data_IF_901303883442
#
_entry.id   IF_901303883442
#
_cell.length_a   1.000
_cell.length_b   1.000
_cell.length_c   1.000
_cell.angle_alpha   90.00
_cell.angle_beta   90.00
_cell.angle_gamma   90.00
#
_symmetry.space_group_name_H-M   'P 1'
#
loop_
_entity.id
_entity.type
_entity.pdbx_description
1 polymer ?
#
# COMPACT_ATOMS: atom_id res chain seq x y z
N UNK A 1 -19.45 17.77 83.07
CA UNK A 1 -19.90 16.93 82.37
C UNK A 1 -19.66 17.72 80.80
N UNK A 2 -18.57 17.54 79.92
CA UNK A 2 -18.15 18.23 79.52
C UNK A 2 -17.35 17.20 78.15
N UNK A 3 -17.17 15.93 78.18
CA UNK A 3 -16.38 15.29 77.59
C UNK A 3 -17.21 14.39 76.21
N UNK A 4 -18.62 14.61 75.79
CA UNK A 4 -18.91 14.14 75.05
C UNK A 4 -19.19 15.22 73.82
N UNK A 5 -19.23 16.80 74.14
CA UNK A 5 -19.01 17.58 72.62
C UNK A 5 -17.78 17.16 71.93
N UNK A 6 -16.42 16.67 72.06
CA UNK A 6 -15.16 16.44 72.04
C UNK A 6 -15.28 15.39 70.56
N UNK A 7 -15.98 14.71 71.14
CA UNK A 7 -15.74 13.06 70.51
C UNK A 7 -16.91 12.97 69.29
N UNK A 8 -17.71 13.93 69.15
CA UNK A 8 -19.42 13.97 67.57
C UNK A 8 -18.02 15.14 67.09
N UNK A 9 -16.95 15.36 67.33
CA UNK A 9 -17.24 16.93 66.06
C UNK A 9 -15.58 15.90 65.66
N UNK A 10 -14.64 15.58 66.51
CA UNK A 10 -13.90 14.52 65.74
C UNK A 10 -14.37 13.66 64.80
N UNK A 11 -15.64 12.57 65.09
CA UNK A 11 -16.46 11.65 64.20
C UNK A 11 -16.55 12.16 62.81
N UNK A 12 -17.05 13.38 62.95
CA UNK A 12 -17.87 14.15 62.05
C UNK A 12 -16.80 14.47 61.19
N UNK A 13 -15.72 14.95 61.60
CA UNK A 13 -13.98 15.45 60.76
C UNK A 13 -13.33 13.99 60.27
N UNK A 14 -13.71 13.08 60.88
CA UNK A 14 -13.18 11.92 60.42
C UNK A 14 -14.20 11.28 59.13
N UNK A 15 -15.47 11.38 59.41
CA UNK A 15 -16.00 11.28 58.15
C UNK A 15 -16.27 11.69 57.12
N UNK A 16 -16.00 13.15 57.09
CA UNK A 16 -15.50 13.99 55.75
C UNK A 16 -14.57 13.36 55.41
N UNK A 17 -13.57 13.47 55.83
CA UNK A 17 -12.61 12.93 55.53
C UNK A 17 -12.49 11.46 54.86
N UNK A 18 -12.49 10.74 55.31
CA UNK A 18 -13.11 9.47 54.68
C UNK A 18 -14.35 9.71 53.58
N UNK A 19 -15.27 10.77 53.44
CA UNK A 19 -16.10 10.80 51.89
C UNK A 19 -15.25 11.46 51.28
N UNK A 20 -14.56 12.42 51.31
CA UNK A 20 -13.44 13.03 50.64
C UNK A 20 -12.27 11.97 49.40
N UNK A 21 -12.33 10.67 50.64
CA UNK A 21 -11.12 9.65 49.69
C UNK A 21 -11.87 8.79 48.93
N UNK A 22 -12.82 8.67 49.07
CA UNK A 22 -13.90 8.11 48.45
C UNK A 22 -14.56 8.30 47.16
N UNK A 23 -14.10 9.76 46.71
CA UNK A 23 -14.71 10.05 45.62
C UNK A 23 -13.16 10.29 44.20
N UNK A 24 -12.94 9.91 44.55
CA UNK A 24 -11.35 10.09 43.86
C UNK A 24 -11.22 8.80 42.65
N UNK A 25 -12.28 8.64 42.01
CA UNK A 25 -12.32 7.85 40.62
C UNK A 25 -12.38 8.84 39.49
N UNK A 26 -11.67 9.07 38.98
CA UNK A 26 -11.83 9.90 37.86
C UNK A 26 -11.87 8.72 36.74
N UNK A 27 -13.31 9.05 36.39
CA UNK A 27 -13.63 8.08 35.14
C UNK A 27 -12.61 9.15 33.99
N UNK A 28 -11.47 8.34 33.66
CA UNK A 28 -11.24 8.64 32.38
C UNK A 28 -12.11 7.80 31.21
N UNK A 29 -12.47 8.76 30.41
CA UNK A 29 -13.14 8.72 29.30
C UNK A 29 -12.66 7.70 28.31
N UNK A 30 -12.72 6.15 28.50
CA UNK A 30 -12.21 5.25 27.72
C UNK A 30 -11.35 5.69 26.22
N UNK A 31 -12.05 6.61 25.63
CA UNK A 31 -11.64 7.28 24.59
C UNK A 31 -10.11 8.09 24.68
N UNK A 32 -9.77 8.34 25.76
CA UNK A 32 -8.18 8.87 26.06
C UNK A 32 -7.16 8.22 26.09
N UNK A 33 -7.84 7.30 26.89
CA UNK A 33 -6.82 5.75 27.26
C UNK A 33 -6.12 5.33 25.58
N UNK A 34 -6.88 5.09 24.70
CA UNK A 34 -6.65 4.51 23.56
C UNK A 34 -5.33 5.60 22.70
N UNK A 35 -5.08 6.39 23.20
CA UNK A 35 -4.09 7.11 22.68
C UNK A 35 -2.64 8.42 23.98
N UNK A 36 -3.20 7.81 25.05
CA UNK A 36 -2.34 8.15 25.97
C UNK A 36 -0.67 7.07 25.54
N UNK A 37 -0.92 6.74 24.94
CA UNK A 37 0.78 5.65 24.61
C UNK A 37 1.02 6.12 23.39
N UNK A 38 0.56 6.96 22.48
CA UNK A 38 0.85 7.43 21.39
C UNK A 38 1.73 8.88 21.15
N UNK A 39 3.10 8.37 21.32
CA UNK A 39 4.04 9.35 20.90
C UNK A 39 3.52 10.50 20.24
N UNK A 40 3.32 11.86 20.20
CA UNK A 40 2.96 12.65 18.90
C UNK A 40 4.04 12.63 18.04
N UNK A 41 3.69 12.45 16.92
CA UNK A 41 4.69 12.02 15.62
C UNK A 41 5.30 13.57 15.27
N UNK A 42 6.16 13.84 15.28
CA UNK A 42 6.79 14.74 14.90
C UNK A 42 6.77 15.38 13.30
N UNK A 43 6.88 16.36 12.95
CA UNK A 43 6.31 16.69 11.05
C UNK A 43 7.12 15.97 10.31
N UNK A 44 8.46 15.65 10.65
CA UNK A 44 9.77 14.99 10.31
C UNK A 44 8.80 13.54 10.27
N UNK A 45 9.02 12.74 11.42
CA UNK A 45 8.21 11.70 11.81
C UNK A 45 6.48 11.68 10.69
N UNK A 46 6.04 12.26 10.38
CA UNK A 46 4.79 12.26 10.02
C UNK A 46 5.47 12.20 7.88
N UNK A 47 6.49 13.20 7.87
CA UNK A 47 6.83 12.90 6.20
C UNK A 47 7.61 11.81 5.99
N UNK A 48 8.31 11.05 7.14
CA UNK A 48 8.48 9.83 6.80
C UNK A 48 7.85 8.67 7.01
N UNK A 49 6.47 8.88 7.21
CA UNK A 49 5.66 7.82 7.62
C UNK A 49 4.84 7.92 6.12
N UNK A 50 5.13 8.87 5.19
CA UNK A 50 4.25 8.93 3.80
C UNK A 50 4.82 7.95 3.15
N UNK A 51 4.19 7.98 2.32
CA UNK A 51 4.14 6.56 1.28
C UNK A 51 5.29 7.09 -0.01
N UNK A 52 5.76 8.21 0.42
CA UNK A 52 6.94 9.28 -1.10
C UNK A 52 7.84 9.04 0.04
N UNK A 53 8.49 9.10 0.98
CA UNK A 53 9.65 8.96 2.13
C UNK A 53 10.94 8.70 0.79
N UNK A 54 11.81 9.52 0.48
CA UNK A 54 12.88 9.41 -0.01
C UNK A 54 12.93 8.75 -1.56
N UNK A 55 12.13 9.03 -2.13
CA UNK A 55 11.61 8.77 -3.75
C UNK A 55 12.88 9.82 -4.69
N UNK A 56 13.56 8.94 -5.03
CA UNK A 56 14.76 9.78 -5.56
C UNK A 56 13.97 10.57 -6.81
N UNK A 57 14.36 11.62 -7.51
CA UNK A 57 13.64 11.60 -8.94
C UNK A 57 14.11 11.09 -9.54
N UNK A 58 13.27 9.84 -10.19
CA UNK A 58 13.44 9.01 -11.10
C UNK A 58 13.41 9.23 -12.17
N UNK A 59 14.57 9.68 -13.10
CA UNK A 59 14.05 10.33 -14.51
C UNK A 59 14.18 8.42 -15.27
N UNK A 60 13.35 8.61 -15.70
CA UNK A 60 13.14 7.25 -16.47
C UNK A 60 12.96 7.50 -18.30
N UNK A 61 13.55 7.74 -18.85
CA UNK A 61 13.68 7.22 -20.63
C UNK A 61 13.68 6.21 -20.90
N UNK A 62 12.89 6.30 -21.52
CA UNK A 62 12.64 4.86 -22.54
C UNK A 62 12.45 4.93 -23.94
N UNK A 63 13.95 4.58 -24.72
CA UNK A 63 13.95 4.83 -26.15
C UNK A 63 13.66 3.64 -26.39
N UNK A 64 12.98 3.40 -27.46
CA UNK A 64 12.64 2.03 -28.13
C UNK A 64 12.56 2.43 -30.04
N UNK A 65 13.40 1.96 -30.26
CA UNK A 65 13.98 2.00 -31.57
C UNK A 65 13.62 0.51 -32.70
N UNK A 66 12.84 0.83 -33.48
CA UNK A 66 12.48 -0.66 -34.68
C UNK A 66 13.03 -0.30 -35.69
N UNK A 67 13.82 -1.41 -36.56
CA UNK A 67 14.22 -0.82 -38.42
C UNK A 67 13.82 -2.44 -38.88
N UNK A 68 13.27 -1.85 -39.89
CA UNK A 68 13.08 -3.70 -40.57
C UNK A 68 12.54 -3.20 -42.19
N UNK A 69 13.47 -4.17 -42.73
CA UNK A 69 13.76 -3.53 -44.26
C UNK A 69 13.40 -4.99 -44.80
N UNK A 70 12.45 -4.94 -45.63
CA UNK A 70 11.67 -6.30 -46.33
C UNK A 70 11.49 -6.14 -47.61
N UNK A 71 12.87 -6.55 -48.14
CA UNK A 71 12.91 -6.29 -50.15
C UNK A 71 13.15 -7.92 -50.73
N UNK A 72 13.16 -8.11 -51.63
CA UNK A 72 13.68 -8.94 -52.39
C UNK A 72 13.00 -10.45 -52.39
N UNK A 73 11.52 -10.32 -51.79
CA UNK A 73 10.43 -11.34 -51.11
C UNK A 73 10.00 -12.03 -52.51
N UNK A 74 10.59 -12.75 -52.91
CA UNK A 74 9.40 -13.63 -54.30
C UNK A 74 9.37 -15.54 -53.61
N UNK A 75 7.78 -15.53 -53.84
CA UNK A 75 7.58 -16.66 -53.61
C UNK A 75 7.06 -17.54 -54.97
N UNK A 76 7.46 -18.32 -55.30
CA UNK A 76 7.09 -19.54 -56.34
C UNK A 76 6.49 -20.90 -55.84
N UNK A 77 5.86 -21.27 -57.16
CA UNK A 77 5.26 -22.28 -56.26
C UNK A 77 3.69 -22.32 -55.33
N UNK A 78 3.65 -23.26 -54.91
CA UNK A 78 2.07 -23.24 -53.54
C UNK A 78 2.62 -22.67 -52.83
N UNK A 79 1.86 -21.83 -52.23
CA UNK A 79 2.23 -21.32 -50.81
C UNK A 79 1.20 -21.64 -49.84
N UNK A 80 1.63 -22.06 -48.83
CA UNK A 80 0.24 -22.66 -47.55
C UNK A 80 1.20 -21.99 -46.50
N UNK A 81 0.41 -21.19 -46.10
CA UNK A 81 0.71 -19.92 -44.50
C UNK A 81 -0.32 -20.98 -43.36
N UNK A 82 0.27 -21.02 -42.52
CA UNK A 82 0.11 -21.51 -41.31
C UNK A 82 -1.49 -20.93 -40.65
N UNK A 83 -1.94 -21.52 -39.07
CA UNK A 83 -2.98 -20.73 -38.75
C UNK A 83 -2.13 -20.13 -37.28
N UNK A 84 -2.10 -19.32 -36.52
CA UNK A 84 -2.11 -18.52 -35.13
C UNK A 84 -3.18 -18.83 -34.53
N UNK A 85 -3.01 -20.47 -33.55
CA UNK A 85 -3.83 -20.59 -32.96
C UNK A 85 -3.47 -20.58 -31.05
N UNK A 86 -4.55 -19.28 -31.06
CA UNK A 86 -4.37 -20.24 -29.43
C UNK A 86 -5.02 -20.45 -28.84
N UNK A 87 -4.93 -21.95 -28.32
CA UNK A 87 -6.21 -22.52 -27.68
C UNK A 87 -6.86 -22.25 -26.47
N UNK A 88 -8.29 -22.57 -25.99
CA UNK A 88 -8.87 -22.36 -24.49
C UNK A 88 -7.79 -22.70 -23.52
N UNK A 89 -8.18 -21.88 -22.37
CA UNK A 89 -7.31 -21.56 -21.28
C UNK A 89 -5.49 -21.33 -21.25
N UNK A 90 -4.97 -20.72 -22.31
CA UNK A 90 -3.80 -20.33 -22.84
C UNK A 90 -3.15 -19.54 -21.73
N UNK A 91 -4.14 -18.52 -21.22
CA UNK A 91 -3.65 -17.72 -20.20
C UNK A 91 -4.08 -17.94 -18.76
N UNK A 92 -5.00 -19.11 -18.78
CA UNK A 92 -5.80 -19.19 -17.53
C UNK A 92 -4.88 -19.45 -16.15
N UNK A 93 -5.44 -18.63 -15.07
CA UNK A 93 -4.78 -18.65 -13.76
C UNK A 93 -3.05 -17.28 -13.97
N UNK A 94 -2.94 -17.09 -15.20
CA UNK A 94 -2.40 -15.61 -15.16
C UNK A 94 -2.23 -14.65 -14.66
N UNK A 95 -1.18 -14.40 -13.71
CA UNK A 95 -1.15 -13.02 -12.65
C UNK A 95 0.30 -12.66 -12.99
N UNK A 96 0.05 -11.12 -13.97
CA UNK A 96 0.93 -10.60 -14.76
C UNK A 96 0.71 -10.09 -15.92
N UNK A 97 1.88 -9.62 -16.46
CA UNK A 97 1.81 -9.43 -17.96
C UNK A 97 1.97 -10.64 -19.33
N UNK A 98 1.53 -11.10 -19.97
CA UNK A 98 1.30 -11.76 -21.24
C UNK A 98 1.40 -10.93 -22.51
N UNK A 99 2.83 -11.20 -22.96
CA UNK A 99 2.19 -10.90 -24.76
C UNK A 99 2.69 -11.31 -25.75
N UNK A 100 1.71 -11.48 -26.36
CA UNK A 100 1.79 -12.74 -27.69
C UNK A 100 1.54 -12.06 -29.26
N UNK A 101 2.88 -12.79 -29.75
CA UNK A 101 3.17 -12.32 -30.85
C UNK A 101 3.30 -12.88 -31.74
N UNK A 102 2.39 -13.27 -33.24
CA UNK A 102 1.97 -14.39 -33.73
C UNK A 102 2.07 -13.74 -35.10
N UNK A 103 3.06 -14.62 -35.96
CA UNK A 103 2.63 -14.49 -37.53
C UNK A 103 2.41 -15.56 -38.29
N UNK A 104 1.58 -16.23 -39.25
CA UNK A 104 2.30 -17.15 -40.04
C UNK A 104 2.06 -16.90 -41.23
N UNK A 105 1.99 -15.40 -41.95
CA UNK A 105 2.61 -15.31 -42.93
C UNK A 105 4.15 -15.48 -43.94
N UNK A 106 4.54 -15.95 -45.12
CA UNK A 106 5.72 -15.59 -45.83
C UNK A 106 5.88 -14.00 -45.33
N UNK A 107 6.92 -13.59 -45.89
CA UNK A 107 7.39 -12.45 -45.66
C UNK A 107 7.09 -11.14 -44.67
N UNK A 108 7.12 -11.64 -43.21
CA UNK A 108 6.70 -10.45 -42.56
C UNK A 108 8.11 -10.70 -41.75
N UNK A 109 8.17 -9.45 -41.41
CA UNK A 109 9.09 -8.35 -40.12
C UNK A 109 8.01 -8.56 -39.03
N UNK A 110 8.66 -9.25 -38.07
CA UNK A 110 7.74 -9.18 -36.62
C UNK A 110 8.63 -8.14 -36.69
N UNK A 111 8.08 -6.72 -35.77
CA UNK A 111 8.98 -5.87 -34.86
C UNK A 111 7.31 -6.03 -33.77
N UNK A 112 8.35 -6.34 -32.59
CA UNK A 112 7.63 -6.11 -31.76
C UNK A 112 8.31 -5.55 -30.34
N UNK A 113 7.96 -4.50 -29.34
CA UNK A 113 8.96 -3.70 -28.42
C UNK A 113 7.55 -3.46 -27.59
N UNK A 114 7.49 -4.50 -26.22
CA UNK A 114 7.08 -4.46 -25.12
C UNK A 114 7.72 -4.19 -24.09
N UNK A 115 7.33 -2.80 -23.38
CA UNK A 115 8.13 -2.13 -22.47
C UNK A 115 7.83 -1.70 -21.36
N UNK A 116 8.20 -2.50 -20.07
CA UNK A 116 7.62 -2.91 -19.19
C UNK A 116 7.97 -1.89 -17.66
N UNK A 117 7.65 -0.42 -17.14
CA UNK A 117 8.22 -0.13 -16.46
C UNK A 117 7.39 -0.06 -15.00
N UNK A 118 8.05 -0.84 -13.86
CA UNK A 118 7.24 -0.77 -12.68
C UNK A 118 7.98 -0.06 -11.57
N UNK A 119 7.47 0.76 -10.94
CA UNK A 119 7.87 1.54 -9.62
C UNK A 119 7.26 1.26 -8.40
N UNK A 120 7.70 0.34 -7.59
CA UNK A 120 7.16 -0.13 -6.03
C UNK A 120 7.34 0.97 -5.62
N UNK A 121 6.76 1.66 -4.77
CA UNK A 121 6.73 2.17 -3.74
C UNK A 121 6.39 1.81 -2.23
N UNK A 122 7.11 1.32 -1.60
CA UNK A 122 6.45 1.07 0.00
C UNK A 122 6.83 1.74 0.84
#
# INVERSE_FOLDING_TARGET
MIGRRYARWTLWTCLLVLSRLASAESSATAQDVLFEDASILTPGQLEESNGRQGVPFQWQVNDTEQNAIVSDNVLNGTVVTGNNTISDHAFENMSGVATVIQNTGNHVVIQDSTQINVLINQ
#
